data_IF_532512598243
#
_entry.id   IF_532512598243
#
_cell.length_a   1.000
_cell.length_b   1.000
_cell.length_c   1.000
_cell.angle_alpha   90.00
_cell.angle_beta   90.00
_cell.angle_gamma   90.00
#
_symmetry.space_group_name_H-M   'P 1'
#
loop_
_entity.id
_entity.type
_entity.pdbx_description
1 polymer ?
#
# COMPACT_ATOMS: atom_id res chain seq x y z
N UNK A 1 -7.42 -15.15 -11.76
CA UNK A 1 -7.79 -13.25 -12.15
C UNK A 1 -7.23 -12.40 -10.99
N UNK A 2 -6.48 -11.16 -11.70
CA UNK A 2 -6.03 -10.54 -10.72
C UNK A 2 -6.68 -8.91 -9.92
N UNK A 3 -7.09 -9.31 -8.60
CA UNK A 3 -7.59 -8.10 -7.93
C UNK A 3 -6.66 -6.99 -7.46
N UNK A 4 -7.03 -5.87 -7.99
CA UNK A 4 -6.02 -4.79 -7.59
C UNK A 4 -6.65 -4.10 -6.46
N UNK A 5 -5.71 -3.59 -5.48
CA UNK A 5 -5.91 -2.35 -3.99
C UNK A 5 -5.23 -1.42 -4.09
N UNK A 6 -5.86 -0.43 -3.76
CA UNK A 6 -4.57 0.91 -3.49
C UNK A 6 -4.74 1.06 -1.95
N UNK A 7 -3.65 1.15 -1.01
CA UNK A 7 -3.78 2.05 0.38
C UNK A 7 -2.82 3.22 -0.37
N UNK A 8 -3.85 4.20 0.87
CA UNK A 8 -3.19 5.59 1.07
C UNK A 8 -2.83 5.91 2.03
N UNK A 9 -1.56 6.03 2.86
CA UNK A 9 -0.90 6.14 3.78
C UNK A 9 -0.45 7.47 4.59
N UNK A 10 -0.46 7.87 5.95
CA UNK A 10 0.46 9.21 5.81
C UNK A 10 1.90 8.69 6.04
N UNK A 11 3.19 9.53 5.54
CA UNK A 11 4.41 8.76 5.68
C UNK A 11 4.74 9.60 6.39
N UNK A 12 5.20 8.31 7.96
CA UNK A 12 5.50 9.03 9.11
C UNK A 12 7.16 8.66 8.89
N UNK A 13 8.07 9.19 9.89
CA UNK A 13 9.14 9.63 9.70
C UNK A 13 10.46 7.94 9.83
N UNK A 14 9.24 6.76 9.79
CA UNK A 14 10.22 5.79 9.86
C UNK A 14 9.58 4.57 8.78
N UNK A 15 8.29 5.14 8.62
CA UNK A 15 7.15 3.86 7.48
C UNK A 15 6.80 3.21 8.56
N UNK A 16 6.39 3.39 9.48
CA UNK A 16 6.12 2.33 10.18
C UNK A 16 4.66 2.01 10.07
N UNK A 17 3.80 2.95 9.75
CA UNK A 17 2.62 2.44 9.19
C UNK A 17 2.54 1.91 7.79
N UNK A 18 3.45 2.48 7.19
CA UNK A 18 3.39 1.39 5.76
C UNK A 18 3.63 -0.13 5.90
N UNK A 19 4.93 -0.05 6.64
CA UNK A 19 5.17 -1.09 6.98
C UNK A 19 4.15 -2.33 7.42
N UNK A 20 3.52 -1.98 8.38
CA UNK A 20 2.30 -2.25 9.14
C UNK A 20 1.13 -2.60 8.27
N UNK A 21 1.14 -1.91 7.51
CA UNK A 21 -0.20 -1.42 6.38
C UNK A 21 0.32 -3.06 5.15
N UNK A 22 1.25 -2.90 4.80
CA UNK A 22 1.74 -4.28 3.59
C UNK A 22 2.08 -5.43 4.29
N UNK A 23 2.37 -5.59 5.88
CA UNK A 23 2.31 -6.88 6.62
C UNK A 23 1.05 -7.26 6.38
N UNK A 24 -0.27 -6.34 7.08
CA UNK A 24 -1.47 -6.75 6.95
C UNK A 24 -2.41 -7.06 5.77
N UNK A 25 -1.82 -6.43 4.39
CA UNK A 25 -2.03 -7.28 3.60
C UNK A 25 -1.60 -8.11 2.87
N UNK A 26 -0.34 -8.57 3.24
CA UNK A 26 0.31 -9.78 2.76
C UNK A 26 0.18 -10.94 3.53
N UNK A 27 -0.42 -10.98 5.09
CA UNK A 27 -1.24 -12.02 5.75
C UNK A 27 -2.80 -12.35 5.03
N UNK A 28 -3.16 -11.30 4.42
CA UNK A 28 -4.25 -11.01 3.57
C UNK A 28 -4.29 -11.88 2.06
N UNK A 29 -3.06 -12.27 1.78
CA UNK A 29 -2.78 -12.73 0.33
C UNK A 29 -2.37 -11.65 -0.36
N UNK A 30 -2.02 -10.10 -0.15
CA UNK A 30 -1.92 -9.34 -1.13
C UNK A 30 -0.43 -9.12 -1.45
N UNK A 31 -0.18 -9.14 -2.58
CA UNK A 31 1.72 -8.40 -2.77
C UNK A 31 1.75 -7.22 -3.34
N UNK A 32 2.49 -6.59 -2.74
CA UNK A 32 3.05 -5.08 -2.89
C UNK A 32 3.78 -5.08 -4.31
N UNK A 33 2.52 -4.25 -5.09
CA UNK A 33 3.05 -3.87 -6.40
C UNK A 33 3.84 -2.58 -7.03
N UNK A 34 3.59 -1.82 -6.05
CA UNK A 34 4.36 -0.42 -6.51
C UNK A 34 4.00 0.24 -4.92
N UNK A 35 5.22 1.40 -4.45
CA UNK A 35 5.33 2.52 -3.49
C UNK A 35 5.52 3.84 -4.19
N UNK A 36 4.64 4.67 -4.10
CA UNK A 36 5.08 6.12 -4.45
C UNK A 36 4.26 6.51 -3.39
N UNK A 37 5.39 8.19 -3.82
CA UNK A 37 4.54 9.18 -2.96
C UNK A 37 3.49 10.19 -3.84
N UNK A 38 2.43 10.15 -2.85
CA UNK A 38 1.65 11.11 -3.05
C UNK A 38 1.50 12.20 -3.33
N UNK A 39 2.04 12.94 -4.87
CA UNK A 39 2.18 14.51 -5.63
C UNK A 39 1.29 15.08 -5.14
N UNK A 40 0.20 14.63 -4.94
CA UNK A 40 -1.62 15.23 -4.91
C UNK A 40 -1.64 15.89 -3.24
N UNK A 41 -1.30 15.67 -2.38
CA UNK A 41 -1.28 15.67 -1.14
C UNK A 41 -0.93 17.14 -0.73
N UNK A 42 -1.34 18.20 -0.15
CA UNK A 42 -0.66 19.42 -0.24
C UNK A 42 -0.11 19.40 1.26
N UNK A 43 -0.66 19.01 2.31
CA UNK A 43 -0.26 18.99 3.78
C UNK A 43 0.84 17.80 4.40
N UNK A 44 0.64 16.88 3.68
CA UNK A 44 1.12 15.35 4.84
C UNK A 44 1.65 14.91 3.67
N UNK A 45 2.82 14.70 3.73
CA UNK A 45 4.01 13.69 2.33
C UNK A 45 2.72 12.16 2.68
N UNK A 46 2.38 11.79 2.34
CA UNK A 46 1.39 10.34 2.01
C UNK A 46 2.08 9.23 0.66
N UNK A 47 2.06 8.01 1.29
CA UNK A 47 2.45 7.33 0.11
C UNK A 47 0.94 6.20 -0.34
N UNK A 48 1.25 6.15 -1.69
CA UNK A 48 0.19 5.16 -2.67
C UNK A 48 0.69 3.64 -2.86
N UNK A 49 0.24 2.91 -1.45
CA UNK A 49 0.69 1.23 -2.08
C UNK A 49 -0.25 0.93 -3.03
N UNK A 50 0.22 -0.27 -3.68
CA UNK A 50 -0.96 -0.34 -4.94
C UNK A 50 -0.30 -2.04 -4.43
N UNK A 51 -1.45 -2.68 -3.91
CA UNK A 51 -1.64 -4.12 -3.67
C UNK A 51 -1.96 -4.66 -4.72
N UNK A 52 -1.80 -6.45 -5.43
CA UNK A 52 -2.29 -7.25 -6.47
C UNK A 52 -2.99 -8.71 -5.20
N UNK A 53 -3.66 -9.33 -6.26
CA UNK A 53 -3.72 -10.93 -5.55
C UNK A 53 -4.34 -11.74 -6.88
N UNK A 54 -3.57 -12.64 -6.77
CA UNK A 54 -4.51 -13.72 -7.52
C UNK A 54 -5.83 -14.13 -6.80
N UNK A 55 -6.90 -14.56 -7.85
CA UNK A 55 -8.39 -14.96 -7.10
C UNK A 55 -8.54 -16.07 -8.00
N UNK A 56 -9.24 -17.18 -7.72
CA UNK A 56 -9.81 -18.29 -8.42
C UNK A 56 -8.48 -19.83 -7.93
N UNK A 57 -7.77 -19.63 -7.50
CA UNK A 57 -7.04 -20.96 -7.30
C UNK A 57 -8.39 -22.26 -6.92
#
# INVERSE_FOLDING_TARGET
>A
MKEFKIGLINQDKNFENAEKLMADMSEKGWEVVSVAIDSYSKFTPQLLITFQREVGK
#
